data_IF_039853433257
#
_entry.id   IF_039853433257
#
_cell.length_a   1.000
_cell.length_b   1.000
_cell.length_c   1.000
_cell.angle_alpha   90.00
_cell.angle_beta   90.00
_cell.angle_gamma   90.00
#
_symmetry.space_group_name_H-M   'P 1'
#
loop_
_entity.id
_entity.type
_entity.pdbx_description
1 polymer ?
#
# COMPACT_ATOMS: atom_id res chain seq x y z
N UNK A 1 5.29 19.91 -12.99
CA UNK A 1 6.43 18.71 -12.63
C UNK A 1 7.66 19.45 -11.73
N UNK A 2 7.60 20.83 -12.05
CA UNK A 2 8.29 21.87 -11.46
C UNK A 2 7.84 23.52 -10.78
N UNK A 3 8.59 23.83 -10.06
CA UNK A 3 7.80 24.89 -9.28
C UNK A 3 9.04 25.76 -9.66
N UNK A 4 8.90 27.16 -9.43
CA UNK A 4 9.70 27.98 -9.37
C UNK A 4 9.60 28.86 -7.81
N UNK A 5 11.01 28.65 -6.88
CA UNK A 5 11.14 29.19 -5.75
C UNK A 5 11.95 30.24 -5.83
N UNK A 6 11.86 31.89 -6.22
CA UNK A 6 12.75 32.49 -6.32
C UNK A 6 13.29 32.89 -7.67
N UNK A 7 14.61 32.59 -7.74
CA UNK A 7 15.57 32.67 -8.81
C UNK A 7 15.72 31.30 -9.43
N UNK A 8 15.32 30.31 -8.26
CA UNK A 8 15.85 28.57 -8.83
C UNK A 8 14.38 27.85 -9.04
N UNK A 9 14.33 27.06 -10.13
CA UNK A 9 13.48 26.10 -10.21
C UNK A 9 13.99 24.89 -9.57
N UNK A 10 13.17 24.20 -8.89
CA UNK A 10 13.07 23.19 -8.16
C UNK A 10 11.71 21.77 -8.43
N UNK A 11 12.48 20.64 -9.19
CA UNK A 11 11.22 19.36 -9.22
C UNK A 11 10.61 19.07 -8.09
N UNK A 12 9.46 19.21 -8.69
CA UNK A 12 8.20 18.31 -7.48
C UNK A 12 8.16 16.88 -7.64
N UNK A 13 8.94 16.29 -8.55
CA UNK A 13 8.71 14.72 -8.44
C UNK A 13 10.75 14.39 -8.20
N UNK A 14 10.27 13.21 -7.70
CA UNK A 14 12.09 12.21 -7.72
C UNK A 14 11.68 11.44 -8.21
N UNK A 15 12.66 10.50 -8.27
CA UNK A 15 12.81 8.78 -9.16
C UNK A 15 13.49 8.07 -8.17
N UNK A 16 12.97 7.17 -7.74
CA UNK A 16 14.13 6.23 -6.78
C UNK A 16 13.64 4.95 -7.98
N UNK A 17 14.65 3.74 -7.41
CA UNK A 17 14.89 2.48 -7.91
C UNK A 17 14.09 1.29 -7.30
N UNK A 18 13.85 0.38 -7.43
CA UNK A 18 13.16 -0.79 -6.95
C UNK A 18 13.22 -2.20 -8.01
N UNK A 19 13.98 -2.99 -7.93
CA UNK A 19 14.06 -3.63 -8.90
C UNK A 19 14.33 -3.95 -10.21
N UNK A 20 15.34 -2.79 -10.37
CA UNK A 20 15.46 -2.20 -11.34
C UNK A 20 14.91 -1.34 -12.09
N UNK A 21 13.37 -0.95 -11.75
CA UNK A 21 12.94 -0.28 -12.49
C UNK A 21 12.77 1.37 -11.70
N UNK A 22 12.63 1.82 -12.30
CA UNK A 22 12.12 3.64 -11.92
C UNK A 22 10.87 3.89 -11.48
N UNK A 23 10.82 4.58 -10.24
CA UNK A 23 9.34 4.73 -10.05
C UNK A 23 9.16 6.41 -9.16
N UNK A 24 8.12 7.21 -10.35
CA UNK A 24 8.49 8.60 -9.96
C UNK A 24 7.46 8.88 -8.39
N UNK A 25 7.95 9.79 -7.59
CA UNK A 25 7.34 10.32 -6.33
C UNK A 25 7.20 11.54 -5.83
N UNK A 26 6.82 12.60 -4.83
CA UNK A 26 6.98 13.54 -4.42
C UNK A 26 8.62 13.86 -4.00
N UNK A 27 8.68 15.07 -3.93
CA UNK A 27 10.73 15.33 -4.07
C UNK A 27 10.40 15.91 -2.51
N UNK A 28 11.43 15.42 -1.99
CA UNK A 28 11.92 15.67 -0.52
C UNK A 28 12.06 17.24 -0.23
N UNK A 29 11.39 18.22 0.53
CA UNK A 29 10.78 17.54 1.62
C UNK A 29 9.24 17.43 1.25
N UNK A 30 8.57 16.42 1.51
CA UNK A 30 7.24 15.84 1.17
C UNK A 30 6.33 16.44 2.11
N UNK A 31 6.34 17.79 2.30
CA UNK A 31 5.36 18.52 3.17
C UNK A 31 3.98 18.65 2.37
N UNK A 32 3.77 18.81 1.32
CA UNK A 32 2.41 18.71 0.78
C UNK A 32 1.79 18.00 1.32
N UNK A 33 -0.08 18.30 1.30
CA UNK A 33 -0.97 17.22 2.27
C UNK A 33 -1.31 16.04 0.57
N UNK A 34 -0.71 16.16 0.00
CA UNK A 34 -0.76 15.14 -1.27
C UNK A 34 0.16 14.58 -1.85
N UNK A 35 1.16 14.69 -0.88
CA UNK A 35 2.69 14.29 -0.84
C UNK A 35 2.52 12.25 -1.28
N UNK A 36 3.47 11.98 -2.41
CA UNK A 36 3.69 10.51 -2.38
C UNK A 36 4.73 10.00 -1.95
N UNK A 37 5.15 9.33 -0.75
CA UNK A 37 6.09 8.63 -0.54
C UNK A 37 6.85 8.10 -0.82
N UNK A 38 8.15 7.69 -0.89
CA UNK A 38 8.85 6.68 -1.26
C UNK A 38 10.26 6.73 -0.60
N UNK A 39 10.15 5.58 0.46
CA UNK A 39 11.36 5.53 1.68
C UNK A 39 11.84 3.53 1.65
N UNK A 40 12.34 4.22 2.73
CA UNK A 40 12.62 2.89 3.59
C UNK A 40 11.42 1.60 3.56
N UNK A 41 10.63 2.13 3.77
CA UNK A 41 9.07 1.17 4.02
C UNK A 41 8.96 0.72 3.13
N UNK A 42 8.66 1.47 2.01
CA UNK A 42 8.52 1.00 0.36
C UNK A 42 9.67 0.02 0.24
N UNK A 43 11.03 -0.11 0.46
CA UNK A 43 11.24 -1.36 0.38
C UNK A 43 11.71 -2.83 1.14
N UNK A 44 11.06 -2.35 2.46
CA UNK A 44 10.85 -3.27 3.31
C UNK A 44 9.63 -4.19 2.50
N UNK A 45 8.57 -3.00 2.36
CA UNK A 45 7.21 -3.78 1.99
C UNK A 45 7.04 -4.46 0.82
N UNK A 46 8.10 -4.39 -0.85
CA UNK A 46 8.52 -4.61 -1.30
C UNK A 46 9.49 -6.24 -1.44
N UNK A 47 9.67 -6.49 -0.19
CA UNK A 47 10.61 -7.69 0.27
C UNK A 47 9.96 -8.34 0.96
N UNK A 48 8.77 -7.90 1.49
CA UNK A 48 7.73 -8.71 1.91
C UNK A 48 6.76 -9.53 0.84
N UNK A 49 6.46 -8.25 0.02
CA UNK A 49 5.28 -8.62 -1.50
C UNK A 49 6.07 -9.48 -1.83
N UNK A 50 7.08 -9.55 -2.86
CA UNK A 50 8.42 -10.90 -3.10
C UNK A 50 8.56 -12.37 -2.52
N UNK A 51 8.65 -12.52 -0.95
CA UNK A 51 8.68 -13.26 -0.44
C UNK A 51 7.28 -14.20 -0.36
N UNK A 52 6.06 -13.50 -0.36
CA UNK A 52 4.76 -13.69 -0.31
C UNK A 52 4.59 -14.46 -1.74
N UNK A 53 5.16 -13.95 -2.81
CA UNK A 53 4.93 -14.09 -4.03
C UNK A 53 5.71 -15.41 -4.45
N UNK A 54 7.20 -15.30 -3.93
CA UNK A 54 8.21 -16.83 -3.88
C UNK A 54 6.94 -17.96 -3.23
N UNK A 55 6.86 -17.63 -2.13
CA UNK A 55 6.30 -18.97 -0.87
C UNK A 55 4.50 -19.49 -1.56
N UNK A 56 3.86 -18.68 -2.71
CA UNK A 56 2.52 -19.07 -2.87
C UNK A 56 2.54 -19.82 -3.96
N UNK A 57 2.21 -20.88 -4.16
CA UNK A 57 2.06 -22.19 -4.98
C UNK A 57 0.52 -21.68 -5.42
N UNK A 58 -0.20 -21.15 -5.31
CA UNK A 58 -2.05 -20.67 -6.07
C UNK A 58 -1.66 -19.84 -7.13
N UNK A 59 -2.89 -19.80 -8.01
CA UNK A 59 -2.37 -18.91 -8.79
C UNK A 59 -3.21 -17.76 -8.56
N UNK A 60 -2.44 -16.20 -8.77
CA UNK A 60 -2.98 -14.95 -8.07
C UNK A 60 -3.51 -14.63 -9.32
N UNK A 61 -5.31 -14.69 -9.58
CA UNK A 61 -5.77 -14.12 -10.86
C UNK A 61 -6.30 -12.47 -10.31
N UNK A 62 -6.33 -12.28 -8.97
CA UNK A 62 -6.90 -10.82 -8.68
C UNK A 62 -6.15 -10.49 -7.67
N UNK A 63 -5.24 -9.19 -7.88
CA UNK A 63 -4.88 -8.61 -6.71
C UNK A 63 -5.09 -6.99 -6.22
N UNK A 64 -4.99 -6.37 -5.38
CA UNK A 64 -5.33 -5.41 -4.70
C UNK A 64 -4.26 -4.44 -3.86
N UNK A 65 -3.77 -3.55 -3.93
CA UNK A 65 -2.67 -2.92 -3.33
C UNK A 65 -4.00 -1.37 -3.12
N UNK A 66 -4.04 -1.22 -1.75
CA UNK A 66 -4.52 -0.67 -0.85
C UNK A 66 -4.10 0.22 -0.09
N UNK A 67 -3.80 1.56 -0.37
CA UNK A 67 -2.83 2.93 -0.19
C UNK A 67 -1.88 2.97 -1.57
N UNK A 68 -2.07 2.33 -2.86
CA UNK A 68 -0.97 2.07 -3.16
C UNK A 68 0.10 3.66 -3.95
N UNK A 69 -0.02 4.68 -3.35
CA UNK A 69 0.73 5.68 -3.06
C UNK A 69 1.53 5.71 -4.26
N UNK A 70 2.60 5.11 -4.65
CA UNK A 70 3.40 5.18 -5.93
C UNK A 70 3.16 4.01 -6.73
N UNK A 71 2.57 3.27 -6.38
CA UNK A 71 2.16 2.45 -6.99
C UNK A 71 3.16 0.78 -6.77
N UNK A 72 4.08 1.51 -5.96
CA UNK A 72 5.29 -0.08 -6.65
C UNK A 72 4.63 -1.37 -5.85
N UNK A 73 3.90 -1.56 -4.97
CA UNK A 73 3.68 -3.03 -4.83
C UNK A 73 2.43 -3.55 -5.95
N UNK A 74 1.01 -2.77 -6.40
CA UNK A 74 0.73 -3.21 -7.30
C UNK A 74 2.00 -3.94 -8.87
N UNK A 75 2.69 -2.67 -9.08
CA UNK A 75 3.79 -2.81 -10.13
C UNK A 75 4.68 -4.12 -9.76
N UNK A 76 5.00 -5.05 -8.61
CA UNK A 76 5.73 -5.92 -8.35
C UNK A 76 4.87 -7.12 -8.69
N UNK A 77 3.43 -7.00 -8.14
CA UNK A 77 2.79 -8.11 -8.43
C UNK A 77 2.25 -8.46 -9.98
N UNK A 78 2.19 -7.18 -10.48
CA UNK A 78 1.90 -7.06 -11.97
C UNK A 78 3.26 -7.81 -12.66
N UNK A 79 4.29 -7.47 -12.00
CA UNK A 79 5.46 -8.13 -13.40
C UNK A 79 5.71 -9.41 -12.71
N UNK A 80 5.52 -10.00 -11.50
CA UNK A 80 5.37 -11.08 -11.05
C UNK A 80 4.23 -12.19 -11.51
N UNK A 81 2.81 -11.51 -12.04
CA UNK A 81 1.90 -12.04 -12.40
C UNK A 81 1.29 -11.53 -13.79
N UNK A 82 1.70 -11.69 -14.76
CA UNK A 82 1.32 -11.11 -15.78
C UNK A 82 -0.28 -11.42 -16.20
N UNK A 83 -0.66 -12.79 -16.18
CA UNK A 83 -2.00 -12.58 -15.84
C UNK A 83 -3.13 -12.53 -15.31
N UNK A 84 -2.67 -11.64 -13.77
CA UNK A 84 -3.43 -11.10 -13.03
C UNK A 84 -3.82 -9.94 -13.12
N UNK A 85 -5.18 -10.12 -12.64
CA UNK A 85 -5.73 -8.68 -12.65
C UNK A 85 -5.33 -7.87 -11.44
N UNK A 86 -4.52 -6.50 -11.76
CA UNK A 86 -4.00 -5.77 -10.37
C UNK A 86 -4.54 -4.48 -9.84
N UNK A 87 -5.32 -3.98 -9.33
CA UNK A 87 -6.20 -2.90 -8.71
C UNK A 87 -5.08 -2.41 -7.69
N UNK A 88 -4.90 -1.12 -8.25
CA UNK A 88 -3.98 0.07 -7.20
C UNK A 88 -5.31 1.37 -6.78
N UNK A 89 -5.41 1.12 -5.73
CA UNK A 89 -6.64 1.77 -4.83
C UNK A 89 -5.87 3.05 -4.25
N UNK A 90 -6.29 4.67 -4.03
CA UNK A 90 -6.17 5.31 -3.15
C UNK A 90 -7.24 6.81 -3.14
N UNK A 91 -7.40 7.50 -2.33
CA UNK A 91 -8.10 8.06 -1.97
C UNK A 91 -6.89 9.61 -2.53
N UNK A 92 -6.15 9.65 -2.49
CA UNK A 92 -4.96 10.92 -2.97
C UNK A 92 -4.77 10.40 -4.70
N UNK A 93 -5.46 11.26 -5.38
CA UNK A 93 -5.52 11.74 -6.56
C UNK A 93 -3.60 11.78 -7.37
N UNK A 94 -3.10 12.58 -6.38
CA UNK A 94 -1.45 12.48 -6.82
C UNK A 94 -1.03 11.04 -6.56
N UNK A 95 -1.19 10.38 -6.22
CA UNK A 95 -0.96 8.89 -5.92
C UNK A 95 -1.20 8.06 -6.74
N UNK A 96 -2.77 8.32 -7.19
CA UNK A 96 -3.52 7.62 -8.73
C UNK A 96 -2.03 7.75 -9.70
N UNK A 97 -2.62 8.93 -10.22
CA UNK A 97 -1.16 9.85 -10.94
C UNK A 97 0.21 9.03 -11.23
N UNK A 98 0.93 8.92 -9.93
CA UNK A 98 2.15 8.37 -10.10
C UNK A 98 2.30 6.76 -10.42
N UNK A 99 0.90 6.54 -9.81
CA UNK A 99 0.74 4.71 -10.11
C UNK A 99 0.90 4.20 -11.35
N UNK A 100 -0.49 5.31 -12.01
CA UNK A 100 -0.33 4.87 -13.08
C UNK A 100 0.73 5.51 -14.10
N UNK A 101 1.44 6.42 -13.97
CA UNK A 101 2.98 6.57 -14.97
C UNK A 101 4.04 5.20 -14.60
N UNK A 102 3.96 5.59 -13.52
CA UNK A 102 4.93 3.95 -12.60
C UNK A 102 4.33 2.34 -13.02
N UNK A 103 2.84 2.77 -13.54
CA UNK A 103 2.74 0.97 -14.01
C UNK A 103 3.43 1.02 -15.48
N UNK A 104 3.11 2.18 -16.38
CA UNK A 104 3.40 2.47 -18.00
C UNK A 104 4.61 1.72 -18.01
N UNK A 105 5.38 2.77 -17.50
CA UNK A 105 6.90 2.97 -16.96
C UNK A 105 7.50 1.51 -16.82
N UNK A 106 6.97 1.06 -15.79
CA UNK A 106 7.03 -0.72 -15.80
C UNK A 106 6.44 -1.73 -16.81
N UNK A 107 6.13 -1.15 -17.64
CA UNK A 107 4.97 -1.83 -18.72
C UNK A 107 4.32 -3.06 -18.28
N UNK A 108 3.68 -2.32 -16.72
CA UNK A 108 3.16 -3.36 -16.13
C UNK A 108 1.61 -3.17 -16.49
N UNK A 109 0.95 -3.87 -17.85
CA UNK A 109 -0.29 -3.36 -18.51
C UNK A 109 -1.28 -4.13 -17.59
N UNK A 110 -1.13 -4.60 -16.69
CA UNK A 110 -2.53 -5.72 -16.17
C UNK A 110 -2.62 -4.85 -14.95
N UNK A 111 -1.74 -3.41 -14.55
CA UNK A 111 -2.28 -2.36 -13.37
C UNK A 111 -3.58 -1.79 -13.82
N UNK A 112 -4.52 -1.68 -13.19
CA UNK A 112 -5.36 -0.46 -13.31
C UNK A 112 -6.03 0.07 -11.72
N UNK A 113 -6.60 1.45 -12.17
CA UNK A 113 -5.75 2.42 -10.68
C UNK A 113 -6.82 3.36 -10.52
N UNK A 114 -7.85 3.02 -9.23
CA UNK A 114 -9.16 3.52 -9.02
C UNK A 114 -9.07 4.50 -7.70
N UNK A 115 -9.51 5.47 -7.86
CA UNK A 115 -10.19 6.14 -6.61
C UNK A 115 -11.14 5.53 -5.59
N UNK A 116 -10.48 4.87 -4.24
CA UNK A 116 -11.59 4.19 -3.73
C UNK A 116 -11.13 4.92 -1.85
N UNK A 117 -11.91 4.88 -0.84
CA UNK A 117 -11.38 5.03 0.09
C UNK A 117 -11.25 3.11 0.88
N UNK A 118 -9.96 2.76 0.58
CA UNK A 118 -10.05 1.51 0.74
C UNK A 118 -10.58 0.49 -0.06
N UNK A 119 -11.14 0.03 0.30
CA UNK A 119 -12.00 -1.57 -1.07
C UNK A 119 -13.44 -0.84 -1.21
N UNK A 120 -14.24 0.51 -1.10
CA UNK A 120 -15.44 1.24 -1.42
C UNK A 120 -15.71 0.92 -2.74
N UNK A 121 -14.56 1.21 -3.78
CA UNK A 121 -15.25 1.55 -4.92
C UNK A 121 -14.55 0.26 -5.84
N UNK A 122 -14.50 -0.95 -4.95
CA UNK A 122 -14.37 -1.82 -6.13
C UNK A 122 -15.10 -2.63 -5.78
N UNK A 123 -15.28 -4.04 -6.54
CA UNK A 123 -16.20 -5.08 -6.56
C UNK A 123 -15.19 -6.18 -6.24
N UNK A 124 -15.78 -7.31 -5.85
CA UNK A 124 -15.79 -9.00 -5.80
C UNK A 124 -14.44 -9.15 -4.61
N UNK A 125 -13.81 -10.54 -4.98
CA UNK A 125 -13.14 -10.40 -3.93
C UNK A 125 -11.64 -11.27 -4.74
N UNK A 126 -10.56 -11.53 -3.86
CA UNK A 126 -9.02 -11.23 -4.02
C UNK A 126 -8.23 -12.21 -3.26
N UNK A 127 -7.19 -12.56 -4.80
CA UNK A 127 -6.24 -13.86 -4.18
C UNK A 127 -5.13 -12.84 -3.59
N UNK A 128 -4.85 -12.17 -3.35
CA UNK A 128 -3.71 -11.41 -2.87
C UNK A 128 -4.55 -9.72 -2.73
N UNK A 129 -4.37 -9.51 -1.31
CA UNK A 129 -4.68 -8.37 -0.75
C UNK A 129 -3.29 -7.56 0.24
N UNK A 130 -2.64 -6.53 -0.34
CA UNK A 130 -1.38 -5.57 0.04
C UNK A 130 -1.91 -4.71 0.39
N UNK A 131 -1.37 -4.12 1.55
CA UNK A 131 -1.51 -2.73 2.18
C UNK A 131 -0.24 -2.32 2.71
N UNK A 132 0.42 -1.32 2.42
CA UNK A 132 1.60 -0.98 3.38
C UNK A 132 1.14 0.88 4.01
N UNK A 133 0.04 0.95 4.82
CA UNK A 133 -0.60 2.37 5.32
C UNK A 133 -0.61 2.79 6.04
N UNK A 134 -0.05 4.72 6.26
CA UNK A 134 0.52 5.49 7.08
C UNK A 134 0.36 4.48 8.51
N UNK A 135 0.94 5.00 9.74
CA UNK A 135 0.67 4.24 10.70
C UNK A 135 1.34 5.11 11.95
N UNK A 136 1.69 6.26 11.87
CA UNK A 136 2.22 6.88 12.48
C UNK A 136 1.21 8.32 13.19
N UNK A 137 1.21 8.15 14.62
CA UNK A 137 0.47 9.53 15.04
C UNK A 137 1.23 10.55 14.45
N UNK A 138 0.56 11.19 13.73
CA UNK A 138 1.36 12.54 12.97
C UNK A 138 0.08 13.80 13.61
N UNK A 139 0.29 14.42 14.36
CA UNK A 139 0.46 15.96 15.00
C UNK A 139 -0.49 16.69 13.57
N UNK A 140 -0.21 16.87 12.60
CA UNK A 140 -0.48 18.04 11.70
C UNK A 140 -1.53 16.81 10.67
N UNK A 141 -1.76 15.16 10.98
CA UNK A 141 -2.76 14.52 9.83
C UNK A 141 -2.35 14.46 8.44
N UNK A 142 -1.14 14.34 8.48
CA UNK A 142 -0.94 14.38 7.20
C UNK A 142 -1.02 12.70 6.51
N UNK A 143 -1.95 12.50 5.09
CA UNK A 143 -2.67 11.17 4.57
C UNK A 143 -1.60 10.18 4.83
N UNK A 144 -0.24 10.80 3.98
CA UNK A 144 0.42 9.71 3.97
C UNK A 144 1.52 9.35 5.61
N UNK A 145 1.25 9.77 6.56
CA UNK A 145 1.73 9.55 7.98
C UNK A 145 0.61 8.96 9.00
N UNK A 146 -0.41 9.96 8.89
CA UNK A 146 -1.42 9.93 9.87
C UNK A 146 -2.46 8.37 9.58
N UNK A 147 -1.93 7.20 10.33
CA UNK A 147 -2.51 5.99 10.89
C UNK A 147 -4.10 5.95 11.19
N UNK A 148 -4.23 7.22 12.10
CA UNK A 148 -5.79 7.16 13.20
C UNK A 148 -5.74 6.47 14.41
N UNK A 149 -6.61 6.53 14.90
CA UNK A 149 -6.94 5.67 16.22
C UNK A 149 -6.38 6.37 17.50
N UNK A 150 -5.69 6.14 18.75
CA UNK A 150 -5.09 6.97 19.68
C UNK A 150 -3.42 6.47 19.51
N UNK A 151 -2.67 5.48 18.74
CA UNK A 151 -1.43 5.39 18.50
C UNK A 151 -0.97 5.25 16.69
N UNK A 152 -2.19 5.48 16.21
CA UNK A 152 -1.80 5.09 14.49
C UNK A 152 -1.78 3.82 14.08
N UNK A 153 -2.96 3.14 15.12
CA UNK A 153 -2.98 1.81 14.85
C UNK A 153 -4.83 1.65 13.66
N UNK A 154 -5.11 2.79 13.85
CA UNK A 154 -6.62 2.77 13.37
C UNK A 154 -7.04 2.02 11.96
N UNK A 155 -6.20 3.37 10.77
CA UNK A 155 -6.19 2.48 9.58
C UNK A 155 -5.69 1.21 9.47
N UNK A 156 -4.71 1.10 9.93
CA UNK A 156 -4.28 -0.25 10.13
C UNK A 156 -5.67 -1.54 10.22
N UNK A 157 -6.32 -1.48 11.18
CA UNK A 157 -7.02 -2.26 11.84
C UNK A 157 -8.67 -2.32 10.90
N UNK A 158 -8.60 -1.23 10.15
CA UNK A 158 -9.80 -0.50 9.39
C UNK A 158 -9.58 -1.46 8.00
N UNK A 159 -8.39 -1.91 7.54
CA UNK A 159 -7.74 -2.46 6.30
C UNK A 159 -7.96 -4.02 6.92
N UNK A 160 -7.85 -4.07 7.92
CA UNK A 160 -7.74 -5.95 8.08
C UNK A 160 -9.35 -6.34 7.82
N UNK A 161 -10.45 -5.37 9.28
CA UNK A 161 -11.57 -5.63 9.35
C UNK A 161 -12.42 -5.71 7.40
N UNK A 162 -11.99 -4.66 6.73
CA UNK A 162 -12.73 -4.38 5.04
C UNK A 162 -12.20 -5.50 4.10
N UNK A 163 -10.60 -5.85 4.11
CA UNK A 163 -10.38 -6.50 3.57
C UNK A 163 -10.86 -8.15 4.03
N UNK A 164 -10.56 -8.76 5.23
CA UNK A 164 -10.65 -10.47 5.14
C UNK A 164 -12.24 -10.76 4.93
N UNK A 165 -13.37 -9.98 4.68
CA UNK A 165 -14.37 -10.37 3.70
C UNK A 165 -14.37 -10.55 2.05
N UNK A 166 -13.38 -9.95 1.89
CA UNK A 166 -12.89 -10.23 0.43
C UNK A 166 -11.71 -11.11 -0.39
N UNK A 167 -11.17 -11.66 0.82
CA UNK A 167 -10.10 -12.59 0.77
C UNK A 167 -11.10 -13.73 -0.22
N UNK A 168 -10.64 -14.29 -1.47
CA UNK A 168 -11.01 -15.87 -2.23
C UNK A 168 -10.55 -17.04 -0.91
N UNK A 169 -10.68 -17.78 -1.30
CA UNK A 169 -10.58 -19.06 -0.59
C UNK A 169 -9.02 -19.35 -0.87
N UNK A 170 -8.26 -19.30 -0.01
CA UNK A 170 -6.75 -19.62 -0.18
C UNK A 170 -6.02 -17.91 -0.33
N UNK A 171 -6.48 -16.69 -0.77
CA UNK A 171 -6.26 -15.91 -0.56
C UNK A 171 -5.15 -14.95 0.65
N UNK A 172 -4.65 -14.29 0.35
CA UNK A 172 -4.26 -13.85 1.73
C UNK A 172 -3.94 -12.00 1.47
N UNK A 173 -3.93 -11.73 3.09
CA UNK A 173 -3.94 -10.27 3.18
C UNK A 173 -2.08 -10.18 3.86
N UNK A 174 -1.77 -9.31 3.13
CA UNK A 174 -0.18 -9.02 3.62
C UNK A 174 -0.74 -7.38 4.34
N UNK A 175 -0.31 -6.92 5.42
CA UNK A 175 -0.03 -5.57 5.57
C UNK A 175 0.86 -5.38 6.45
N UNK A 176 1.97 -4.24 5.65
CA UNK A 176 2.96 -3.47 6.48
C UNK A 176 2.45 -2.45 7.41
N UNK A 177 2.53 -2.37 8.47
CA UNK A 177 2.42 -1.51 9.19
C UNK A 177 3.66 -1.20 10.60
N UNK A 178 3.64 0.22 11.14
CA UNK A 178 4.29 -0.02 12.14
C UNK A 178 3.35 0.13 13.51
N UNK A 179 3.70 -0.49 14.77
CA UNK A 179 2.75 -0.43 15.74
C UNK A 179 4.11 0.61 16.90
N UNK A 180 2.76 1.08 18.05
CA UNK A 180 3.02 0.98 19.34
C UNK A 180 2.92 0.36 20.11
N UNK A 181 4.21 0.03 21.08
CA UNK A 181 4.16 -1.06 22.14
C UNK A 181 3.85 -0.34 23.60
N UNK A 182 3.06 -0.25 23.86
CA UNK A 182 2.74 0.75 25.24
C UNK A 182 2.41 -0.13 26.43
N UNK A 183 3.19 -0.39 27.34
CA UNK A 183 3.52 -1.23 28.70
C UNK A 183 3.33 -2.39 28.34
N UNK A 184 4.25 -2.39 27.51
CA UNK A 184 3.82 -4.21 26.34
C UNK A 184 2.74 -5.19 26.05
N UNK A 185 1.87 -3.88 25.78
CA UNK A 185 0.46 -4.15 25.00
C UNK A 185 0.78 -3.37 23.71
N UNK A 186 0.37 -4.86 22.37
CA UNK A 186 -0.05 -4.09 21.15
C UNK A 186 -1.23 -3.58 20.74
N UNK A 187 -1.83 -2.59 20.64
CA UNK A 187 -3.02 -1.89 20.27
C UNK A 187 -3.42 -2.81 19.07
N UNK A 188 -2.36 -2.80 18.02
CA UNK A 188 -2.81 -3.44 16.80
C UNK A 188 -3.75 -4.57 16.90
N UNK A 189 -2.51 -5.56 17.20
CA UNK A 189 -2.36 -7.06 17.58
C UNK A 189 -4.00 -7.20 18.47
N UNK A 190 -4.12 -6.43 19.42
CA UNK A 190 -5.76 -6.56 20.43
C UNK A 190 -6.50 -6.56 19.49
N UNK A 191 -6.78 -5.46 18.52
CA UNK A 191 -7.79 -5.19 17.81
C UNK A 191 -7.86 -6.20 16.80
N UNK A 192 -6.83 -6.66 16.30
CA UNK A 192 -7.03 -7.41 15.15
C UNK A 192 -7.52 -8.96 15.39
N UNK A 193 -6.40 -9.52 16.83
CA UNK A 193 -6.92 -11.38 16.77
C UNK A 193 -8.42 -11.28 16.93
N UNK A 194 -9.38 -10.60 17.34
CA UNK A 194 -10.89 -11.07 17.45
C UNK A 194 -11.08 -11.28 16.37
N UNK A 195 -11.05 -10.55 14.74
CA UNK A 195 -11.46 -11.02 14.01
C UNK A 195 -10.66 -11.94 13.61
N UNK A 196 -10.07 -12.51 13.59
CA UNK A 196 -9.23 -13.46 13.22
C UNK A 196 -9.49 -14.61 13.93
N UNK A 197 -10.55 -14.72 15.08
CA UNK A 197 -10.84 -15.90 15.38
C UNK A 197 -11.36 -17.06 15.08
N UNK A 198 -10.95 -18.22 15.47
CA UNK A 198 -11.54 -19.25 14.48
C UNK A 198 -10.39 -20.27 13.79
N UNK A 199 -11.13 -21.54 13.00
CA UNK A 199 -10.29 -22.36 11.74
C UNK A 199 -10.57 -21.45 10.73
N UNK A 200 -10.61 -20.12 10.30
CA UNK A 200 -11.29 -19.88 8.67
C UNK A 200 -9.97 -19.00 8.07
N UNK A 201 -8.94 -18.74 9.65
CA UNK A 201 -7.50 -17.58 8.54
C UNK A 201 -6.58 -18.65 9.73
N UNK A 202 -5.42 -18.40 9.06
CA UNK A 202 -4.35 -18.96 9.98
C UNK A 202 -3.51 -17.09 9.65
N UNK A 203 -3.02 -17.04 10.58
CA UNK A 203 -2.17 -15.72 10.23
C UNK A 203 -0.75 -15.82 11.50
N UNK A 204 0.18 -14.72 11.00
CA UNK A 204 1.83 -14.95 11.22
C UNK A 204 1.74 -13.45 11.77
N UNK A 205 2.36 -12.76 12.34
CA UNK A 205 2.30 -11.49 13.18
C UNK A 205 4.15 -11.56 13.57
#
# INVERSE_FOLDING_TARGET
>A
VVERDGAVWRSRVRWSTLNDRLFAHSAFPTTASDAVFFGPDTYRFAQAIEAQLQQRFSPIRRAVDIGCGSGAGAVLIAKARPDAQVLAVDINPQALRMSAVNAELAGANNVSVYHSDLLASVEGQFDLIIANPPYMNDQQQRAYRHGGGALGEGLSVRIVREALPRLEVGGTLLVYTGVAIVAGQDPFREAVAPLLKGERFGWTY
#
